data_IF_853236857452
#
_entry.id   IF_853236857452
#
_cell.length_a   1.000
_cell.length_b   1.000
_cell.length_c   1.000
_cell.angle_alpha   90.00
_cell.angle_beta   90.00
_cell.angle_gamma   90.00
#
_symmetry.space_group_name_H-M   'P 1'
#
loop_
_entity.id
_entity.type
_entity.pdbx_description
1 polymer ?
#
# COMPACT_ATOMS: atom_id res chain seq x y z
N UNK A 1 29.29 -14.78 -72.88
CA UNK A 1 29.41 -15.85 -72.11
C UNK A 1 29.68 -15.71 -70.90
N UNK A 2 28.38 -16.02 -70.31
CA UNK A 2 28.07 -16.76 -68.84
C UNK A 2 29.17 -16.65 -68.04
N UNK A 3 28.78 -16.44 -67.00
CA UNK A 3 27.94 -16.89 -65.56
C UNK A 3 27.73 -16.01 -64.23
N UNK A 4 26.53 -16.13 -63.40
CA UNK A 4 26.65 -15.95 -62.18
C UNK A 4 27.14 -16.53 -61.40
N UNK A 5 27.87 -15.92 -60.16
CA UNK A 5 28.39 -16.23 -58.60
C UNK A 5 27.33 -15.36 -57.66
N UNK A 6 26.43 -15.29 -57.23
CA UNK A 6 26.07 -15.18 -55.81
C UNK A 6 26.83 -15.34 -54.53
N UNK A 7 27.05 -14.44 -54.15
CA UNK A 7 27.23 -14.90 -52.18
C UNK A 7 26.94 -13.51 -51.35
N UNK A 8 26.41 -14.13 -50.35
CA UNK A 8 25.42 -13.68 -49.64
C UNK A 8 25.55 -12.26 -48.57
N UNK A 9 24.45 -11.39 -48.68
CA UNK A 9 24.36 -10.68 -47.53
C UNK A 9 23.82 -11.48 -46.58
N UNK A 10 25.06 -11.31 -45.58
CA UNK A 10 24.79 -11.08 -43.72
C UNK A 10 24.66 -10.41 -43.48
N UNK A 11 23.20 -10.36 -42.99
CA UNK A 11 22.73 -9.03 -42.16
C UNK A 11 23.00 -9.13 -40.85
N UNK A 12 24.01 -8.53 -40.42
CA UNK A 12 24.16 -8.61 -38.13
C UNK A 12 23.31 -7.43 -37.77
N UNK A 13 22.21 -8.28 -37.49
CA UNK A 13 21.35 -7.48 -36.38
C UNK A 13 21.93 -7.60 -35.18
N UNK A 14 22.31 -6.15 -34.84
CA UNK A 14 22.77 -6.03 -33.93
C UNK A 14 21.57 -5.78 -32.27
N UNK A 15 21.52 -6.70 -31.34
CA UNK A 15 20.83 -6.98 -30.28
C UNK A 15 20.91 -5.35 -29.47
N UNK A 16 19.78 -4.60 -29.38
CA UNK A 16 19.43 -3.60 -28.36
C UNK A 16 19.52 -4.82 -26.89
N UNK A 17 20.22 -4.91 -25.97
CA UNK A 17 20.16 -5.19 -25.11
C UNK A 17 19.41 -3.55 -24.22
N UNK A 18 18.27 -3.47 -23.63
CA UNK A 18 17.87 -2.50 -22.91
C UNK A 18 17.64 -3.14 -21.72
N UNK A 19 18.93 -2.33 -20.77
CA UNK A 19 19.17 -2.67 -19.59
C UNK A 19 17.94 -1.74 -18.78
N UNK A 20 16.38 -2.87 -18.05
CA UNK A 20 16.07 -2.24 -16.91
C UNK A 20 16.33 -1.30 -15.77
N UNK A 21 16.88 -0.90 -16.31
CA UNK A 21 17.45 0.16 -15.03
C UNK A 21 16.27 0.32 -14.28
N UNK A 22 15.25 -0.64 -13.47
CA UNK A 22 14.43 0.18 -12.50
C UNK A 22 14.42 2.07 -11.65
N UNK A 23 14.15 2.64 -12.59
CA UNK A 23 13.85 4.29 -12.15
C UNK A 23 13.87 3.94 -10.95
N UNK A 24 14.59 3.75 -9.59
CA UNK A 24 13.72 4.64 -8.51
C UNK A 24 13.22 6.00 -8.74
N UNK A 25 11.99 5.75 -8.81
CA UNK A 25 11.85 7.74 -9.08
C UNK A 25 11.86 8.04 -7.43
N UNK A 26 12.43 9.85 -7.90
CA UNK A 26 12.88 10.53 -7.03
C UNK A 26 11.51 11.05 -5.97
N UNK A 27 11.63 11.06 -4.57
CA UNK A 27 10.24 11.66 -3.92
C UNK A 27 10.34 12.92 -4.33
N UNK A 28 9.05 12.88 -4.87
CA UNK A 28 8.70 14.20 -5.26
C UNK A 28 8.15 15.19 -4.34
N UNK A 29 8.90 16.52 -4.26
CA UNK A 29 9.17 17.20 -3.02
C UNK A 29 7.79 18.46 -3.04
N UNK A 30 6.55 17.69 -4.26
CA UNK A 30 4.99 18.16 -4.35
C UNK A 30 4.23 17.50 -3.00
N UNK A 31 4.59 16.42 -2.46
CA UNK A 31 3.65 15.63 -1.71
C UNK A 31 3.64 16.15 -1.05
N UNK A 32 2.09 16.15 -0.04
CA UNK A 32 1.94 16.90 1.06
C UNK A 32 2.05 16.56 2.17
N UNK A 33 2.84 16.62 3.53
CA UNK A 33 3.21 15.69 4.58
C UNK A 33 1.49 15.41 5.07
N UNK A 34 1.52 14.14 5.52
CA UNK A 34 -0.18 13.77 5.85
C UNK A 34 0.27 13.54 7.58
N UNK A 35 -1.04 14.11 7.66
CA UNK A 35 -1.09 13.63 9.49
C UNK A 35 -1.83 12.54 9.93
N UNK A 36 -1.07 11.55 10.32
CA UNK A 36 -1.67 10.30 10.96
C UNK A 36 -3.02 10.72 11.94
N UNK A 37 -3.59 10.45 11.95
CA UNK A 37 -5.13 10.98 12.35
C UNK A 37 -4.77 10.35 13.71
N UNK A 38 -4.57 9.03 14.36
CA UNK A 38 -3.90 8.61 15.37
C UNK A 38 -3.75 9.33 16.42
N UNK A 39 -2.56 10.89 15.85
CA UNK A 39 -1.82 11.46 16.34
C UNK A 39 -3.23 12.63 17.28
N UNK A 40 -4.30 12.42 16.76
CA UNK A 40 -5.47 13.38 17.66
C UNK A 40 -6.33 12.66 18.32
N UNK A 41 -6.35 11.22 18.59
CA UNK A 41 -7.01 10.29 18.92
C UNK A 41 -7.65 11.03 20.40
N UNK A 42 -7.13 11.55 20.92
CA UNK A 42 -7.55 12.21 22.31
C UNK A 42 -8.32 13.92 22.40
N UNK A 43 -8.49 14.57 20.98
CA UNK A 43 -9.45 15.77 21.08
C UNK A 43 -10.56 15.10 20.39
N UNK A 44 -11.33 14.86 21.28
CA UNK A 44 -12.49 15.40 21.29
C UNK A 44 -13.56 14.35 20.15
N UNK A 45 -14.46 15.36 19.29
CA UNK A 45 -15.11 14.71 18.36
C UNK A 45 -14.12 14.69 16.96
N UNK A 46 -14.35 13.85 15.88
CA UNK A 46 -13.62 14.20 14.76
C UNK A 46 -13.77 15.26 13.75
N UNK A 47 -14.90 16.31 13.96
CA UNK A 47 -14.73 16.94 13.66
C UNK A 47 -13.64 18.36 14.26
N UNK A 48 -13.59 18.00 15.57
CA UNK A 48 -12.71 18.90 16.36
C UNK A 48 -10.99 18.48 16.15
N UNK A 49 -11.06 17.17 15.86
CA UNK A 49 -9.34 16.84 14.72
C UNK A 49 -9.36 17.63 14.00
N UNK A 50 -10.36 17.39 12.90
CA UNK A 50 -10.15 17.71 11.32
C UNK A 50 -10.07 19.40 11.42
N UNK A 51 -10.55 20.19 12.61
CA UNK A 51 -10.26 21.22 12.26
C UNK A 51 -8.65 21.45 13.01
N UNK A 52 -8.20 20.92 14.23
CA UNK A 52 -7.16 21.36 14.88
C UNK A 52 -5.96 20.80 13.42
N UNK A 53 -6.00 19.76 12.97
CA UNK A 53 -5.54 19.35 12.00
C UNK A 53 -5.13 20.52 10.22
N UNK A 54 -6.39 20.88 10.43
CA UNK A 54 -6.33 22.38 9.17
C UNK A 54 -5.81 23.41 10.01
N UNK A 55 -6.07 24.00 10.94
CA UNK A 55 -5.57 25.55 11.69
C UNK A 55 -3.89 25.26 11.92
N UNK A 56 -3.19 23.88 12.32
CA UNK A 56 -1.72 23.50 12.08
C UNK A 56 -1.40 22.72 10.72
N UNK A 57 -1.95 23.71 10.03
CA UNK A 57 -1.17 23.80 8.36
C UNK A 57 -1.28 22.19 7.45
N UNK A 58 -2.07 20.86 7.80
CA UNK A 58 -1.99 19.98 7.53
C UNK A 58 -3.52 19.88 6.14
N UNK A 59 -2.86 19.63 5.25
CA UNK A 59 -3.47 19.36 3.78
C UNK A 59 -3.98 17.88 3.74
N UNK A 60 -3.29 16.82 4.45
CA UNK A 60 -3.10 15.68 3.78
C UNK A 60 -3.49 14.89 5.09
N UNK A 61 -4.52 13.50 5.04
CA UNK A 61 -4.50 12.89 6.06
C UNK A 61 -4.37 11.25 5.93
N UNK A 62 -3.44 10.81 6.97
CA UNK A 62 -3.52 9.05 6.96
C UNK A 62 -4.67 8.88 8.17
N UNK A 63 -5.68 7.48 7.69
CA UNK A 63 -6.53 7.73 8.45
C UNK A 63 -6.48 6.32 9.61
N UNK A 64 -7.36 5.81 10.43
CA UNK A 64 -7.43 4.62 10.98
C UNK A 64 -8.59 4.22 10.69
N UNK A 65 -8.72 3.02 10.64
CA UNK A 65 -10.09 2.76 10.24
C UNK A 65 -10.80 3.46 9.00
N UNK A 66 -11.76 3.27 9.41
CA UNK A 66 -13.05 4.59 8.92
C UNK A 66 -13.35 6.15 9.27
N UNK A 67 -12.80 6.17 10.65
CA UNK A 67 -13.04 7.00 11.72
C UNK A 67 -13.89 6.92 12.48
N UNK A 68 -14.62 6.03 12.55
CA UNK A 68 -15.94 5.79 12.93
C UNK A 68 -16.92 6.45 12.81
N UNK A 69 -17.06 6.82 10.92
CA UNK A 69 -18.43 7.50 10.73
C UNK A 69 -18.48 6.60 9.41
N UNK A 70 -19.58 7.14 8.55
CA UNK A 70 -20.15 6.48 7.30
C UNK A 70 -19.20 7.22 6.14
N UNK A 71 -19.00 7.07 4.95
CA UNK A 71 -18.54 7.53 3.99
C UNK A 71 -19.19 8.93 3.78
N UNK A 72 -19.87 8.98 3.41
CA UNK A 72 -21.10 10.33 3.30
C UNK A 72 -20.26 11.59 4.16
N UNK A 73 -20.45 11.02 5.60
CA UNK A 73 -20.19 11.82 6.50
C UNK A 73 -18.79 12.35 6.17
N UNK A 74 -17.75 11.18 6.33
CA UNK A 74 -16.34 11.97 6.30
C UNK A 74 -16.14 12.37 5.04
N UNK A 75 -16.71 12.03 3.86
CA UNK A 75 -16.73 13.17 2.40
C UNK A 75 -17.33 14.22 2.69
N UNK A 76 -18.20 14.44 3.45
CA UNK A 76 -18.40 16.13 3.71
C UNK A 76 -17.46 16.46 4.58
N UNK A 77 -16.93 16.30 5.71
CA UNK A 77 -16.35 16.21 6.51
C UNK A 77 -14.88 17.03 6.04
N UNK A 78 -14.12 16.11 4.98
CA UNK A 78 -12.75 16.02 4.21
C UNK A 78 -12.77 17.62 3.08
N UNK A 79 -14.17 17.82 2.59
CA UNK A 79 -14.42 19.06 2.27
C UNK A 79 -14.86 19.91 2.51
N UNK A 80 -15.20 19.83 3.85
CA UNK A 80 -15.56 21.02 4.91
C UNK A 80 -14.26 21.66 5.15
N UNK A 81 -13.16 21.02 5.69
CA UNK A 81 -11.78 20.97 6.39
C UNK A 81 -10.69 21.22 5.15
N UNK A 82 -11.05 20.82 3.42
CA UNK A 82 -10.17 20.97 2.19
C UNK A 82 -9.07 20.01 2.69
N UNK A 83 -9.14 18.72 3.01
CA UNK A 83 -8.51 17.75 3.66
C UNK A 83 -8.84 16.59 2.09
N UNK A 84 -7.86 16.00 2.03
CA UNK A 84 -7.25 15.08 1.33
C UNK A 84 -6.90 13.74 2.22
N UNK A 85 -6.73 12.67 1.77
CA UNK A 85 -6.44 11.35 2.11
C UNK A 85 -5.18 10.73 1.38
N UNK A 86 -4.25 10.13 2.47
CA UNK A 86 -3.01 9.67 1.21
C UNK A 86 -3.16 8.27 2.01
N UNK A 87 -3.60 7.59 2.77
CA UNK A 87 -3.44 6.08 2.87
C UNK A 87 -4.63 6.05 4.03
N UNK A 88 -5.15 4.52 4.11
CA UNK A 88 -5.84 4.04 6.17
C UNK A 88 -5.00 3.22 6.43
N UNK A 89 -4.96 3.06 7.60
CA UNK A 89 -4.85 1.99 8.81
C UNK A 89 -5.85 1.32 8.27
N UNK A 90 -5.76 -0.10 8.01
CA UNK A 90 -7.09 -1.16 8.10
C UNK A 90 -6.39 -2.30 9.02
N UNK A 91 -7.29 -2.84 9.52
CA UNK A 91 -6.77 -4.28 10.71
C UNK A 91 -6.94 -5.25 9.53
N UNK A 92 -5.86 -6.52 9.82
CA UNK A 92 -5.90 -7.65 8.93
C UNK A 92 -7.61 -8.21 9.10
N UNK A 93 -8.50 -8.24 10.25
CA UNK A 93 -10.12 -8.75 10.31
C UNK A 93 -10.75 -8.18 9.25
N UNK A 94 -10.78 -6.62 9.02
CA UNK A 94 -11.51 -6.09 7.72
C UNK A 94 -10.80 -6.88 6.64
N UNK A 95 -9.71 -6.80 6.64
CA UNK A 95 -9.44 -7.32 4.86
C UNK A 95 -9.54 -8.52 4.99
N UNK A 96 -9.72 -9.53 5.97
CA UNK A 96 -10.32 -10.73 5.69
C UNK A 96 -11.79 -10.67 5.54
N UNK A 97 -12.55 -9.94 6.21
CA UNK A 97 -14.15 -10.20 6.81
C UNK A 97 -15.16 -8.93 5.46
N UNK A 98 -14.03 -8.24 5.59
CA UNK A 98 -14.80 -6.60 4.96
C UNK A 98 -14.40 -5.88 3.64
N UNK A 99 -13.71 -6.69 2.85
CA UNK A 99 -12.71 -6.52 2.02
C UNK A 99 -13.94 -5.37 1.05
N UNK A 100 -14.83 -6.13 0.33
CA UNK A 100 -15.56 -5.12 -0.79
C UNK A 100 -16.22 -3.94 -0.21
N UNK A 101 -16.75 -3.91 1.47
CA UNK A 101 -16.80 -2.49 1.74
C UNK A 101 -15.97 -1.62 2.17
N UNK A 102 -14.83 -1.71 2.66
CA UNK A 102 -13.31 -1.46 2.54
C UNK A 102 -12.44 -0.68 1.81
N UNK A 103 -13.09 -1.42 0.74
CA UNK A 103 -12.67 -1.11 -0.96
C UNK A 103 -13.90 0.35 -1.41
N UNK A 104 -14.87 -0.68 -1.14
CA UNK A 104 -16.07 0.58 -1.57
C UNK A 104 -16.24 1.74 -0.64
N UNK A 105 -16.06 2.05 0.71
CA UNK A 105 -15.38 3.10 1.93
C UNK A 105 -14.31 4.12 1.11
N UNK A 106 -13.07 3.61 1.10
CA UNK A 106 -11.53 4.14 0.50
C UNK A 106 -11.96 4.93 -0.74
N UNK A 107 -12.56 4.39 -1.98
CA UNK A 107 -12.46 4.58 -3.32
C UNK A 107 -13.86 6.39 -2.92
N UNK A 108 -14.61 5.90 -2.34
CA UNK A 108 -15.71 6.96 -1.96
C UNK A 108 -14.93 8.28 -1.69
N UNK A 109 -14.32 8.23 -0.63
CA UNK A 109 -13.09 9.55 -0.02
C UNK A 109 -11.93 9.95 -0.77
N UNK A 110 -11.95 8.99 -1.91
CA UNK A 110 -10.94 9.13 -2.73
C UNK A 110 -9.58 8.25 -2.40
N UNK A 111 -9.22 7.86 -1.39
CA UNK A 111 -8.28 7.13 -1.00
C UNK A 111 -7.44 5.42 -1.74
N UNK A 112 -6.47 5.61 -1.95
CA UNK A 112 -5.72 4.62 -3.02
C UNK A 112 -5.15 3.59 -1.97
N UNK A 113 -4.88 3.76 -0.84
CA UNK A 113 -3.57 2.76 -0.36
C UNK A 113 -4.16 2.31 1.08
N UNK A 114 -4.36 1.35 1.01
CA UNK A 114 -5.17 0.42 2.58
C UNK A 114 -3.19 0.04 3.15
N UNK A 115 -3.24 0.55 4.32
CA UNK A 115 -1.31 -0.09 5.14
C UNK A 115 -2.17 -1.04 6.18
N UNK A 116 -1.96 -2.56 6.12
CA UNK A 116 -2.17 -3.30 6.89
C UNK A 116 -1.21 -2.78 8.25
N UNK A 117 -1.64 -2.02 9.78
CA UNK A 117 -0.74 -1.15 10.20
C UNK A 117 0.41 -2.41 11.46
N UNK A 118 -1.03 -3.25 11.47
CA UNK A 118 -0.34 -4.11 13.18
C UNK A 118 -0.93 -5.65 12.49
N UNK A 119 -0.45 -6.76 13.39
CA UNK A 119 -0.64 -7.79 13.59
C UNK A 119 -1.45 -8.09 15.13
N UNK A 120 -2.55 -7.81 15.54
CA UNK A 120 -2.50 -8.73 16.89
C UNK A 120 -1.48 -10.09 17.56
N UNK A 121 -1.55 -9.91 18.37
CA UNK A 121 -0.98 -11.05 19.21
C UNK A 121 -1.65 -12.49 18.63
N UNK A 122 -2.47 -12.63 18.49
CA UNK A 122 -3.05 -14.13 18.15
C UNK A 122 -2.92 -14.41 16.94
N UNK A 123 -2.53 -13.34 16.06
CA UNK A 123 -2.28 -13.57 14.63
C UNK A 123 -1.01 -13.79 13.79
N UNK A 124 0.03 -13.58 14.79
CA UNK A 124 1.30 -13.83 14.82
C UNK A 124 1.97 -15.33 14.59
N UNK A 125 2.42 -15.25 13.11
CA UNK A 125 2.71 -16.89 13.27
C UNK A 125 3.96 -17.15 13.86
N UNK A 126 4.30 -18.37 14.52
CA UNK A 126 5.44 -18.98 15.34
C UNK A 126 6.40 -19.57 14.88
N UNK A 127 6.49 -19.55 13.44
CA UNK A 127 7.34 -19.70 12.78
C UNK A 127 7.31 -19.45 11.02
N UNK A 128 8.05 -20.39 10.19
CA UNK A 128 8.98 -19.90 8.80
C UNK A 128 7.46 -20.05 7.79
N UNK A 129 7.00 -21.08 7.94
CA UNK A 129 6.33 -21.27 7.47
C UNK A 129 4.56 -20.76 7.59
N UNK A 130 4.16 -20.00 8.97
CA UNK A 130 2.90 -19.43 9.00
C UNK A 130 3.50 -18.11 8.29
N UNK A 131 4.93 -17.79 8.47
CA UNK A 131 4.87 -16.07 7.94
C UNK A 131 5.05 -16.18 6.48
N UNK A 132 5.34 -17.49 5.60
CA UNK A 132 5.23 -17.70 4.50
C UNK A 132 3.64 -17.26 3.89
N UNK A 133 2.72 -18.37 5.07
CA UNK A 133 1.21 -18.34 4.93
C UNK A 133 0.46 -16.84 4.69
N UNK A 134 0.72 -16.27 5.66
CA UNK A 134 0.48 -14.78 5.95
C UNK A 134 0.50 -13.96 4.69
N UNK A 135 2.23 -13.98 3.98
CA UNK A 135 2.68 -13.09 3.26
C UNK A 135 1.65 -13.91 1.62
N UNK A 136 1.18 -14.66 1.48
CA UNK A 136 0.42 -15.31 -0.11
C UNK A 136 -1.22 -14.99 0.49
N UNK A 137 -1.34 -14.93 1.59
CA UNK A 137 -2.72 -14.42 1.97
C UNK A 137 -2.49 -13.10 1.85
N UNK A 138 -1.57 -12.06 2.74
CA UNK A 138 -2.02 -11.08 2.12
C UNK A 138 -1.13 -10.71 0.41
N UNK A 139 -0.92 -10.96 -0.16
CA UNK A 139 -0.25 -11.19 -1.81
C UNK A 139 -1.95 -11.41 -2.51
N UNK A 140 -2.66 -12.26 -2.41
CA UNK A 140 -3.93 -12.52 -2.86
C UNK A 140 -4.98 -11.23 -2.05
N UNK A 141 -4.73 -10.75 -1.20
CA UNK A 141 -5.83 -9.54 -0.50
C UNK A 141 -5.35 -8.53 -1.84
N UNK A 142 -4.03 -8.19 -1.89
CA UNK A 142 -3.46 -7.23 -2.64
C UNK A 142 -3.77 -7.15 -3.93
N UNK A 143 -3.47 -8.49 -4.40
CA UNK A 143 -4.22 -8.98 -6.27
C UNK A 143 -5.86 -8.72 -6.19
N UNK A 144 -6.51 -8.28 -5.04
CA UNK A 144 -8.54 -8.05 -4.82
C UNK A 144 -8.56 -6.77 -5.37
N UNK A 145 -7.54 -6.05 -4.24
CA UNK A 145 -7.70 -4.36 -4.39
C UNK A 145 -6.78 -4.00 -5.30
N UNK A 146 -6.38 -4.43 -5.83
CA UNK A 146 -5.70 -3.95 -7.25
C UNK A 146 -6.85 -3.88 -8.58
N UNK A 147 -7.98 -5.00 -7.89
CA UNK A 147 -8.98 -4.89 -9.53
C UNK A 147 -9.93 -3.86 -8.91
N UNK A 148 -9.98 -3.06 -7.84
CA UNK A 148 -10.80 -1.99 -7.13
C UNK A 148 -9.62 -0.84 -7.57
N UNK A 149 -8.89 -0.63 -7.92
CA UNK A 149 -7.74 0.50 -8.34
C UNK A 149 -7.24 0.48 -6.64
N UNK A 150 -6.99 -0.41 -5.72
CA UNK A 150 -6.30 0.53 -4.57
C UNK A 150 -4.71 -0.72 -4.44
N UNK A 151 -3.92 0.02 -3.52
CA UNK A 151 -3.17 -0.71 -3.35
C UNK A 151 -3.12 -1.07 -1.76
N UNK A 152 -2.20 -2.44 -1.33
CA UNK A 152 -2.12 -2.88 0.01
C UNK A 152 -0.39 -2.43 0.13
N UNK A 153 -0.56 -1.97 1.23
CA UNK A 153 1.12 -1.47 2.11
C UNK A 153 0.96 -2.40 3.11
N UNK A 154 2.30 -2.49 4.00
CA UNK A 154 2.47 -3.29 5.18
C UNK A 154 3.22 -2.13 6.09
N UNK A 155 3.01 -2.34 7.23
CA UNK A 155 3.55 -1.40 8.39
C UNK A 155 4.35 -2.42 9.45
N UNK A 156 5.60 -2.59 9.18
CA UNK A 156 6.37 -3.53 10.04
C UNK A 156 6.34 -3.02 11.17
N UNK A 157 6.36 -4.11 12.57
CA UNK A 157 6.70 -3.69 13.49
C UNK A 157 8.24 -4.25 13.86
N UNK A 158 8.65 -4.44 15.08
CA UNK A 158 9.53 -4.89 15.92
C UNK A 158 9.36 -6.42 16.23
N UNK A 159 8.58 -7.23 16.08
CA UNK A 159 8.22 -8.67 15.89
C UNK A 159 8.29 -9.39 14.62
N UNK A 160 8.22 -8.57 13.71
CA UNK A 160 8.66 -9.28 12.47
C UNK A 160 10.62 -9.30 12.58
N UNK A 161 10.51 -8.74 13.01
CA UNK A 161 12.46 -8.61 12.69
C UNK A 161 13.11 -9.91 13.53
N UNK A 162 12.17 -10.90 14.14
CA UNK A 162 12.75 -12.09 14.76
C UNK A 162 12.99 -13.03 13.77
N UNK A 163 14.05 -13.68 14.08
CA UNK A 163 14.80 -14.33 13.05
C UNK A 163 13.92 -16.11 13.21
N UNK A 164 13.83 -16.49 12.03
CA UNK A 164 13.45 -18.47 11.61
C UNK A 164 14.28 -18.54 10.48
N UNK A 165 14.84 -19.77 10.87
CA UNK A 165 15.60 -19.85 9.86
C UNK A 165 16.58 -19.53 9.30
N UNK A 166 17.44 -18.53 9.80
CA UNK A 166 18.27 -17.02 9.65
C UNK A 166 17.99 -16.17 8.34
N UNK A 167 16.44 -15.91 8.44
CA UNK A 167 15.36 -15.09 8.17
C UNK A 167 14.13 -14.23 8.61
N UNK A 168 14.78 -13.16 8.55
CA UNK A 168 13.69 -12.20 9.83
C UNK A 168 11.61 -12.86 9.04
N UNK A 169 11.07 -12.90 10.10
CA UNK A 169 9.33 -12.54 9.48
C UNK A 169 9.08 -11.57 8.16
N UNK A 170 9.58 -10.63 8.73
CA UNK A 170 9.33 -9.62 7.67
C UNK A 170 10.31 -9.81 6.46
N UNK A 171 11.32 -10.58 6.37
CA UNK A 171 11.59 -11.36 4.74
C UNK A 171 10.42 -12.66 4.71
N UNK A 172 10.75 -13.59 5.93
CA UNK A 172 9.49 -14.41 4.82
C UNK A 172 8.01 -14.23 5.08
N UNK A 173 7.47 -13.10 5.27
CA UNK A 173 6.44 -12.55 4.88
C UNK A 173 6.36 -11.98 3.40
N UNK A 174 7.49 -10.96 2.99
CA UNK A 174 7.76 -10.36 1.60
C UNK A 174 8.10 -11.57 0.40
N UNK A 175 9.11 -12.55 0.92
CA UNK A 175 9.34 -13.20 -0.65
C UNK A 175 8.24 -14.28 -0.68
N UNK A 176 7.23 -14.00 -0.09
CA UNK A 176 5.64 -14.94 -0.12
C UNK A 176 4.88 -13.78 -0.86
N UNK A 177 5.17 -12.69 -1.40
CA UNK A 177 4.59 -11.58 -1.87
C UNK A 177 4.58 -11.34 -3.40
N UNK A 178 4.23 -10.81 -3.78
CA UNK A 178 4.57 -10.00 -5.33
C UNK A 178 4.58 -8.68 -5.31
N UNK A 179 5.30 -7.66 -4.62
CA UNK A 179 5.13 -6.39 -3.88
C UNK A 179 5.48 -5.75 -5.65
N UNK A 180 3.85 -4.41 -5.76
CA UNK A 180 4.19 -3.64 -6.90
C UNK A 180 4.36 -2.52 -6.52
#
# INVERSE_FOLDING_TARGET
MHLLKKMALVTLVAGLALSDTGLMAAPDADRPIALQMYTLRNVGTLEQQLNLAQRSGFSALELVGDQGVSRDELGRLLKKYNMSVTSAHVQLDALRAQLADTVAFNRAIGNRVLVLPYLNPADRPVDAAGWQTLGRELNGIGARLRKGGLQLAYHNHDFEMKKYRGKTALEWLVDATQPQ
#
